data_IF_734406254155
#
_entry.id   IF_734406254155
#
_cell.length_a   1.000
_cell.length_b   1.000
_cell.length_c   1.000
_cell.angle_alpha   90.00
_cell.angle_beta   90.00
_cell.angle_gamma   90.00
#
_symmetry.space_group_name_H-M   'P 1'
#
loop_
_entity.id
_entity.type
_entity.pdbx_description
1 polymer ?
#
# COMPACT_ATOMS: atom_id res chain seq x y z
N UNK A 1 -31.62 -30.39 12.71
CA UNK A 1 -31.31 -29.44 12.85
C UNK A 1 -31.78 -28.60 14.05
N UNK A 2 -30.83 -27.77 14.73
CA UNK A 2 -31.16 -27.16 16.19
C UNK A 2 -32.03 -25.90 15.38
N UNK A 3 -33.01 -25.74 15.68
CA UNK A 3 -33.96 -24.55 15.31
C UNK A 3 -33.42 -23.18 16.46
N UNK A 4 -32.74 -22.44 15.76
CA UNK A 4 -31.51 -20.92 15.88
C UNK A 4 -32.85 -20.05 16.83
N UNK A 5 -33.83 -20.06 17.67
CA UNK A 5 -34.48 -19.34 17.86
C UNK A 5 -33.91 -17.82 18.24
N UNK A 6 -34.16 -17.05 17.22
CA UNK A 6 -33.59 -15.71 17.23
C UNK A 6 -34.21 -14.55 18.00
N UNK A 7 -33.51 -14.20 18.69
CA UNK A 7 -34.43 -13.33 19.81
C UNK A 7 -34.59 -11.53 18.96
N UNK A 8 -35.38 -11.01 19.23
CA UNK A 8 -35.85 -9.63 18.30
C UNK A 8 -34.74 -8.19 19.30
N UNK A 9 -33.29 -8.72 19.11
CA UNK A 9 -32.26 -8.09 19.42
C UNK A 9 -31.21 -7.40 18.37
N UNK A 10 -30.64 -6.28 18.43
CA UNK A 10 -29.47 -5.89 17.79
C UNK A 10 -28.50 -6.59 18.16
N UNK A 11 -27.85 -7.44 16.84
CA UNK A 11 -26.62 -8.22 17.02
C UNK A 11 -25.50 -7.87 16.66
N UNK A 12 -24.12 -7.81 17.04
CA UNK A 12 -22.97 -7.05 16.90
C UNK A 12 -22.59 -8.46 15.72
N UNK A 13 -21.17 -7.91 15.17
CA UNK A 13 -20.60 -8.80 14.09
C UNK A 13 -19.71 -9.85 14.59
N UNK A 14 -19.63 -10.13 15.49
CA UNK A 14 -19.16 -11.02 16.55
C UNK A 14 -19.66 -11.91 16.62
N UNK A 15 -21.34 -11.60 17.04
CA UNK A 15 -22.65 -12.61 17.41
C UNK A 15 -23.01 -13.00 16.26
N UNK A 16 -22.74 -12.45 15.13
CA UNK A 16 -23.35 -12.35 13.84
C UNK A 16 -22.73 -14.20 13.12
N UNK A 17 -20.79 -13.48 13.52
CA UNK A 17 -20.11 -14.82 12.60
C UNK A 17 -20.42 -15.82 13.87
N UNK A 18 -20.53 -15.99 14.75
CA UNK A 18 -20.68 -17.35 15.55
C UNK A 18 -21.91 -17.73 15.41
N UNK A 19 -23.44 -17.24 14.94
CA UNK A 19 -24.70 -17.67 14.30
C UNK A 19 -24.27 -18.16 12.84
N UNK A 20 -23.72 -17.73 11.85
CA UNK A 20 -23.38 -18.15 10.98
C UNK A 20 -22.17 -18.91 10.31
N UNK A 21 -21.58 -19.19 11.88
CA UNK A 21 -20.55 -19.98 11.34
C UNK A 21 -19.50 -19.75 10.38
N UNK A 22 -18.90 -18.27 10.30
CA UNK A 22 -18.15 -17.92 9.81
C UNK A 22 -17.10 -16.99 9.98
N UNK A 23 -15.84 -16.70 10.12
CA UNK A 23 -14.95 -16.05 10.51
C UNK A 23 -15.60 -14.31 10.59
N UNK A 24 -15.58 -13.92 11.52
CA UNK A 24 -15.68 -11.92 11.82
C UNK A 24 -15.12 -11.24 10.17
N UNK A 25 -13.90 -12.02 9.92
CA UNK A 25 -13.55 -11.34 8.52
C UNK A 25 -14.59 -11.61 7.53
N UNK A 26 -14.78 -12.87 7.29
CA UNK A 26 -16.48 -12.86 6.42
C UNK A 26 -17.65 -11.93 6.75
N UNK A 27 -17.88 -11.94 7.73
CA UNK A 27 -18.71 -10.71 8.23
C UNK A 27 -18.23 -9.33 7.42
N UNK A 28 -17.32 -8.68 7.13
CA UNK A 28 -17.25 -7.29 6.99
C UNK A 28 -17.27 -7.75 5.41
N UNK A 29 -16.46 -9.03 4.39
CA UNK A 29 -16.68 -9.02 3.34
C UNK A 29 -17.53 -9.25 2.99
N UNK A 30 -18.98 -9.44 3.60
CA UNK A 30 -20.30 -9.77 2.78
C UNK A 30 -21.04 -8.29 3.31
N UNK A 31 -20.52 -7.43 4.08
CA UNK A 31 -20.66 -5.71 4.05
C UNK A 31 -20.79 -5.08 2.99
N UNK A 32 -18.96 -5.26 2.39
CA UNK A 32 -18.31 -5.16 1.20
C UNK A 32 -19.17 -5.26 0.00
N UNK A 33 -19.36 -6.52 0.08
CA UNK A 33 -19.78 -7.55 -1.32
C UNK A 33 -21.08 -7.13 -1.72
N UNK A 34 -21.98 -6.16 0.03
CA UNK A 34 -22.90 -5.99 -0.07
C UNK A 34 -24.12 -7.23 0.10
N UNK A 35 -23.66 -8.18 0.11
CA UNK A 35 -24.53 -8.71 0.72
C UNK A 35 -25.24 -9.36 1.61
N UNK A 36 -24.40 -8.89 2.83
CA UNK A 36 -25.49 -8.47 4.22
C UNK A 36 -25.15 -7.30 4.64
N UNK A 37 -26.43 -6.74 4.89
CA UNK A 37 -26.75 -5.25 5.51
C UNK A 37 -27.10 -5.09 6.80
N UNK A 38 -26.37 -3.84 7.46
CA UNK A 38 -26.25 -3.62 8.85
C UNK A 38 -27.24 -2.29 8.72
N UNK A 39 -28.46 -2.78 9.61
CA UNK A 39 -29.41 -1.70 9.89
C UNK A 39 -28.76 -0.39 10.64
N UNK A 40 -27.90 -0.51 11.20
CA UNK A 40 -27.68 0.37 12.32
C UNK A 40 -25.59 0.74 12.48
N UNK A 41 -25.04 2.05 12.21
CA UNK A 41 -23.83 2.27 12.04
C UNK A 41 -23.57 2.92 13.74
N UNK A 42 -23.42 2.38 14.70
CA UNK A 42 -23.10 3.30 16.01
C UNK A 42 -22.34 4.11 15.63
N UNK A 43 -21.98 5.61 16.77
CA UNK A 43 -21.39 6.25 16.18
C UNK A 43 -19.96 5.99 16.48
N UNK A 44 -19.17 4.74 16.72
CA UNK A 44 -18.12 4.18 16.83
C UNK A 44 -17.75 3.88 15.57
N UNK A 45 -18.43 3.81 14.34
CA UNK A 45 -18.16 2.65 13.29
C UNK A 45 -19.12 1.34 13.09
N UNK A 46 -19.13 0.81 14.92
CA UNK A 46 -19.67 -0.71 14.79
C UNK A 46 -20.53 -1.01 14.26
N UNK A 47 -20.85 -1.78 13.41
CA UNK A 47 -22.05 -2.21 12.95
C UNK A 47 -23.06 -3.07 13.81
N UNK A 48 -24.35 -3.04 13.60
CA UNK A 48 -25.26 -3.74 14.20
C UNK A 48 -26.22 -4.19 13.11
N UNK A 49 -27.01 -5.71 13.48
CA UNK A 49 -27.78 -6.64 12.55
C UNK A 49 -29.27 -6.89 13.70
N UNK A 50 -29.71 -7.01 13.11
CA UNK A 50 -31.41 -7.24 13.17
C UNK A 50 -31.34 -9.10 12.96
N UNK A 51 -32.52 -9.42 13.64
CA UNK A 51 -32.74 -10.73 13.13
C UNK A 51 -32.95 -11.16 11.79
N UNK A 52 -33.74 -9.79 11.04
CA UNK A 52 -34.02 -10.07 9.41
C UNK A 52 -32.63 -10.40 8.81
N UNK A 53 -31.97 -9.36 8.97
CA UNK A 53 -31.37 -9.33 7.80
C UNK A 53 -30.01 -10.44 8.37
N UNK A 54 -30.30 -11.23 9.24
CA UNK A 54 -29.20 -12.56 9.38
C UNK A 54 -30.32 -13.34 8.93
N UNK A 55 -31.64 -13.39 8.82
CA UNK A 55 -32.28 -14.70 8.19
C UNK A 55 -32.45 -14.36 6.42
N UNK A 56 -32.65 -13.21 6.41
CA UNK A 56 -32.64 -12.63 5.06
C UNK A 56 -31.22 -13.66 4.12
N UNK A 57 -30.46 -13.36 4.78
CA UNK A 57 -29.04 -13.68 4.12
C UNK A 57 -28.73 -15.47 4.54
N UNK A 58 -29.28 -15.84 5.70
CA UNK A 58 -29.67 -17.42 5.43
C UNK A 58 -30.03 -17.88 4.47
N UNK A 59 -31.23 -17.42 4.27
CA UNK A 59 -32.48 -17.64 3.70
C UNK A 59 -32.62 -16.74 2.07
N UNK A 60 -31.73 -16.73 1.36
CA UNK A 60 -31.98 -16.22 0.24
C UNK A 60 -32.67 -16.32 -1.25
N UNK A 61 -33.27 -17.58 -1.20
CA UNK A 61 -34.44 -18.18 -1.45
C UNK A 61 -35.91 -18.24 -1.34
N UNK A 62 -35.72 -18.08 -0.12
CA UNK A 62 -37.00 -17.46 1.42
C UNK A 62 -37.68 -16.42 0.25
N UNK A 63 -38.90 -16.70 0.15
CA UNK A 63 -40.16 -15.47 -0.10
C UNK A 63 -40.26 -13.96 0.23
N UNK A 64 -39.56 -13.65 -0.69
CA UNK A 64 -39.40 -11.97 -0.57
C UNK A 64 -40.75 -11.63 0.32
N UNK A 65 -40.79 -11.24 1.77
CA UNK A 65 -42.10 -10.69 2.22
C UNK A 65 -41.93 -9.43 2.00
N UNK A 66 -41.90 -8.38 1.16
CA UNK A 66 -41.43 -7.05 0.68
C UNK A 66 -42.71 -6.11 0.18
N UNK A 67 -44.22 -6.85 0.99
CA UNK A 67 -45.18 -5.89 0.65
C UNK A 67 -46.11 -5.62 2.13
N UNK A 68 -46.24 -4.67 2.58
CA UNK A 68 -47.38 -3.94 3.29
C UNK A 68 -48.40 -4.13 3.42
N UNK A 69 -48.78 -5.54 3.47
CA UNK A 69 -50.58 -5.73 3.32
C UNK A 69 -51.32 -5.39 4.57
N UNK A 70 -51.33 -4.05 5.06
CA UNK A 70 -52.77 -3.56 6.25
C UNK A 70 -53.60 -3.17 4.99
N UNK A 71 -54.98 -3.45 5.43
CA UNK A 71 -56.02 -3.81 4.17
C UNK A 71 -56.84 -2.29 3.76
N UNK A 72 -56.87 -2.70 2.41
CA UNK A 72 -57.63 -1.94 1.41
C UNK A 72 -59.14 -1.72 2.27
N UNK A 73 -59.90 -0.45 2.77
CA UNK A 73 -61.12 -0.23 2.42
C UNK A 73 -61.62 1.53 2.68
N UNK A 74 -62.03 1.58 1.88
CA UNK A 74 -62.28 3.17 1.13
C UNK A 74 -62.88 3.96 1.95
N UNK A 75 -63.18 5.81 1.96
CA UNK A 75 -63.56 6.60 1.84
C UNK A 75 -63.16 7.53 1.29
N UNK A 76 -63.79 8.77 0.73
CA UNK A 76 -63.77 10.02 -0.17
C UNK A 76 -62.75 11.10 0.65
N UNK A 77 -62.37 12.01 -0.08
CA UNK A 77 -61.19 12.73 0.31
C UNK A 77 -61.60 14.48 0.78
N UNK A 78 -60.44 14.92 1.61
CA UNK A 78 -60.72 16.06 1.69
C UNK A 78 -59.61 17.27 1.76
N UNK A 79 -58.86 17.80 0.97
CA UNK A 79 -57.99 19.33 1.27
C UNK A 79 -57.08 19.33 2.40
N UNK A 80 -55.69 20.33 1.53
CA UNK A 80 -54.91 20.95 2.12
C UNK A 80 -54.72 21.38 3.08
N UNK A 81 -52.98 21.24 3.08
CA UNK A 81 -51.56 21.91 3.19
C UNK A 81 -50.76 21.85 4.73
N UNK A 82 -49.83 22.84 4.78
CA UNK A 82 -48.81 22.51 5.79
C UNK A 82 -48.48 23.61 6.35
N UNK A 83 -47.63 23.43 7.60
CA UNK A 83 -47.14 23.88 8.46
C UNK A 83 -45.73 23.68 9.88
N UNK A 84 -44.62 24.15 9.69
CA UNK A 84 -43.58 24.05 9.86
C UNK A 84 -43.43 23.98 11.97
N UNK A 85 -42.01 23.75 11.56
CA UNK A 85 -41.72 24.48 12.92
C UNK A 85 -41.17 23.40 14.30
N UNK A 86 -40.40 22.60 14.68
CA UNK A 86 -39.20 22.80 15.08
C UNK A 86 -39.59 22.90 17.11
N UNK A 87 -38.55 22.55 17.66
CA UNK A 87 -37.96 22.63 19.10
C UNK A 87 -38.17 20.93 19.56
N UNK A 88 -36.77 20.26 19.90
CA UNK A 88 -35.96 20.18 21.16
C UNK A 88 -36.57 20.53 22.78
N UNK A 89 -36.14 19.12 23.33
CA UNK A 89 -36.04 19.26 24.42
C UNK A 89 -34.91 18.42 25.19
N UNK A 90 -34.01 19.04 26.02
CA UNK A 90 -33.51 17.85 26.54
C UNK A 90 -33.56 17.54 27.61
N UNK A 91 -32.98 16.12 28.36
CA UNK A 91 -33.05 15.43 29.58
C UNK A 91 -31.54 15.06 29.87
N UNK A 92 -31.31 14.58 31.08
CA UNK A 92 -29.88 14.62 31.87
C UNK A 92 -29.57 12.99 31.78
N UNK A 93 -28.22 12.43 31.24
CA UNK A 93 -28.35 11.33 32.07
C UNK A 93 -27.32 11.53 33.78
N UNK A 94 -27.71 10.74 34.34
CA UNK A 94 -27.31 10.69 35.75
C UNK A 94 -26.07 9.64 35.95
N UNK A 95 -25.31 10.64 37.10
CA UNK A 95 -24.09 9.86 36.99
C UNK A 95 -24.18 8.70 38.55
N UNK A 96 -23.48 7.83 38.41
CA UNK A 96 -22.98 7.10 39.52
C UNK A 96 -21.56 6.49 39.58
N UNK A 97 -20.85 6.65 39.97
CA UNK A 97 -19.80 6.23 40.60
C UNK A 97 -19.18 4.71 40.01
N UNK A 98 -17.68 4.31 39.80
CA UNK A 98 -16.71 3.86 40.56
C UNK A 98 -16.44 2.81 41.21
N UNK A 99 -15.80 2.14 41.07
CA UNK A 99 -15.15 1.06 41.85
C UNK A 99 -13.93 0.36 41.64
N UNK A 100 -13.08 0.53 42.65
CA UNK A 100 -11.75 0.06 42.67
C UNK A 100 -11.36 -1.66 43.18
N UNK A 101 -10.09 -2.43 43.10
CA UNK A 101 -9.88 -3.15 43.82
C UNK A 101 -8.38 -3.81 42.54
N UNK A 102 -7.10 -3.95 42.71
CA UNK A 102 -6.37 -4.67 43.23
C UNK A 102 -6.55 -6.02 43.77
N UNK A 103 -5.52 -6.83 43.40
CA UNK A 103 -4.52 -6.97 43.75
C UNK A 103 -3.57 -7.98 43.11
N UNK A 104 -2.16 -7.58 42.79
CA UNK A 104 -0.98 -8.56 43.19
C UNK A 104 -1.37 -9.74 43.27
N UNK A 105 0.08 -10.64 42.69
CA UNK A 105 1.23 -10.04 43.08
C UNK A 105 2.11 -11.28 42.08
N UNK A 106 3.52 -10.60 42.18
CA UNK A 106 5.23 -11.97 42.20
C UNK A 106 4.61 -13.14 41.67
N UNK A 107 5.37 -13.23 40.62
CA UNK A 107 6.75 -13.89 40.89
C UNK A 107 8.03 -13.82 39.51
N UNK A 108 8.94 -13.47 39.78
CA UNK A 108 10.49 -13.49 38.72
C UNK A 108 11.21 -14.60 39.45
N UNK A 109 11.60 -15.71 38.33
CA UNK A 109 12.32 -16.51 38.54
C UNK A 109 14.09 -16.58 37.24
N UNK A 110 14.95 -16.00 37.58
CA UNK A 110 16.21 -15.78 36.26
C UNK A 110 17.34 -16.99 37.31
N UNK A 111 17.60 -17.81 36.45
CA UNK A 111 18.73 -18.63 36.70
C UNK A 111 20.13 -19.26 35.87
N UNK A 112 21.11 -19.32 36.43
CA UNK A 112 22.28 -19.32 35.12
C UNK A 112 23.20 -20.48 35.02
N UNK A 113 23.94 -20.87 34.09
CA UNK A 113 24.82 -21.64 34.08
C UNK A 113 25.16 -23.40 33.52
N UNK A 114 25.52 -23.58 32.74
CA UNK A 114 26.41 -24.82 32.29
C UNK A 114 25.94 -26.59 33.21
N UNK A 115 26.95 -27.36 32.63
CA UNK A 115 27.93 -27.59 31.68
C UNK A 115 27.48 -28.76 30.77
N UNK A 116 28.22 -28.75 29.60
CA UNK A 116 28.96 -29.63 28.37
C UNK A 116 29.35 -30.73 28.91
N UNK A 117 29.83 -31.89 27.84
CA UNK A 117 30.29 -32.01 26.83
C UNK A 117 29.78 -32.95 26.03
N UNK A 118 30.21 -33.77 24.68
CA UNK A 118 31.03 -33.14 23.72
C UNK A 118 30.58 -33.25 22.09
N UNK A 119 30.81 -32.93 21.17
CA UNK A 119 32.47 -33.22 20.59
C UNK A 119 32.56 -34.84 19.90
N UNK A 120 32.46 -34.58 18.55
CA UNK A 120 33.23 -35.65 17.38
C UNK A 120 32.96 -34.87 16.16
N UNK A 121 33.75 -33.86 15.63
CA UNK A 121 34.52 -33.71 14.83
C UNK A 121 34.06 -33.86 13.02
N UNK A 122 34.26 -32.87 12.55
CA UNK A 122 34.53 -32.42 11.00
C UNK A 122 34.97 -31.77 10.31
N UNK A 123 36.84 -31.64 10.45
CA UNK A 123 37.35 -31.04 9.72
C UNK A 123 37.52 -30.55 7.96
N UNK A 124 37.24 -28.99 7.90
CA UNK A 124 38.17 -28.42 6.44
C UNK A 124 38.13 -27.13 7.12
N UNK A 125 39.48 -26.77 6.38
CA UNK A 125 40.67 -25.80 6.70
C UNK A 125 39.92 -24.51 5.70
N UNK A 126 39.14 -23.53 6.80
CA UNK A 126 39.21 -22.06 6.16
C UNK A 126 40.50 -21.51 6.05
N UNK A 127 41.16 -21.40 5.45
CA UNK A 127 42.59 -20.30 4.95
C UNK A 127 41.60 -18.97 4.39
N UNK A 128 41.93 -17.55 5.49
CA UNK A 128 41.84 -16.57 4.60
C UNK A 128 41.81 -16.09 3.93
N UNK A 129 40.89 -16.42 2.20
CA UNK A 129 40.97 -15.65 1.21
C UNK A 129 41.41 -14.18 1.22
N UNK A 130 42.13 -14.07 0.84
CA UNK A 130 43.24 -12.60 0.41
C UNK A 130 42.22 -12.27 -0.97
N UNK A 131 41.39 -11.43 -0.44
CA UNK A 131 40.49 -10.90 -1.74
C UNK A 131 41.66 -10.12 -2.81
N UNK A 132 42.07 -9.05 -2.16
CA UNK A 132 43.25 -8.32 -2.57
C UNK A 132 44.52 -8.96 -3.67
N UNK A 133 45.12 -10.39 -3.07
CA UNK A 133 45.98 -10.58 -3.63
C UNK A 133 45.10 -11.82 -4.83
N UNK A 134 43.34 -11.70 -5.13
CA UNK A 134 42.91 -12.22 -6.00
C UNK A 134 43.16 -11.18 -7.03
N UNK A 135 42.30 -10.15 -6.70
CA UNK A 135 42.27 -9.03 -7.64
C UNK A 135 43.20 -8.44 -8.21
N UNK A 136 45.25 -8.14 -7.57
CA UNK A 136 45.86 -7.97 -7.93
C UNK A 136 46.64 -9.09 -9.21
N UNK A 137 46.19 -10.45 -8.88
CA UNK A 137 46.23 -11.51 -10.32
C UNK A 137 45.52 -11.28 -10.88
N UNK A 138 44.28 -11.00 -10.86
CA UNK A 138 43.72 -10.48 -12.26
C UNK A 138 43.64 -9.59 -12.79
N UNK A 139 44.55 -7.93 -12.80
CA UNK A 139 45.04 -7.40 -12.94
C UNK A 139 46.25 -7.28 -13.99
N UNK A 140 47.31 -8.35 -13.51
CA UNK A 140 48.52 -8.63 -14.24
C UNK A 140 47.95 -9.08 -15.44
N UNK A 141 46.94 -10.33 -15.21
CA UNK A 141 46.58 -11.34 -16.41
C UNK A 141 45.74 -10.44 -17.59
N UNK A 142 45.05 -9.01 -17.16
CA UNK A 142 44.61 -8.53 -18.46
C UNK A 142 46.17 -7.39 -18.83
N UNK A 143 47.26 -6.94 -18.40
CA UNK A 143 47.97 -6.51 -18.62
C UNK A 143 49.24 -7.23 -19.72
N UNK A 144 49.36 -8.71 -19.16
CA UNK A 144 50.15 -9.52 -20.05
C UNK A 144 49.70 -10.16 -21.32
N UNK A 145 48.93 -9.78 -21.73
CA UNK A 145 48.03 -10.17 -23.28
C UNK A 145 49.13 -9.82 -24.38
N UNK A 146 50.11 -10.31 -24.67
CA UNK A 146 50.94 -9.69 -26.18
C UNK A 146 49.75 -9.72 -27.00
N UNK A 147 50.46 -7.67 -27.32
CA UNK A 147 49.82 -7.49 -28.61
C UNK A 147 50.20 -8.13 -29.74
N UNK A 148 49.56 -8.52 -30.38
CA UNK A 148 49.59 -9.19 -31.58
C UNK A 148 50.19 -7.68 -32.92
N UNK A 149 51.60 -7.86 -33.40
CA UNK A 149 51.89 -6.64 -34.12
C UNK A 149 51.33 -7.27 -35.48
N UNK A 150 50.39 -6.50 -36.04
CA UNK A 150 50.97 -6.35 -37.56
C UNK A 150 51.22 -4.66 -38.11
N UNK A 151 51.90 -4.73 -39.14
CA UNK A 151 52.84 -3.53 -39.44
C UNK A 151 52.09 -2.04 -40.24
N UNK A 152 52.94 -1.44 -39.33
CA UNK A 152 52.27 0.32 -40.13
C UNK A 152 52.60 0.72 -41.67
N UNK A 153 51.78 0.64 -42.34
CA UNK A 153 51.41 1.37 -43.52
C UNK A 153 50.32 2.32 -43.31
N UNK A 154 51.00 3.66 -43.33
CA UNK A 154 50.04 4.90 -43.74
C UNK A 154 50.08 5.14 -45.26
N UNK A 155 48.49 5.63 -45.87
CA UNK A 155 48.80 6.99 -46.38
C UNK A 155 47.75 7.97 -45.40
N UNK A 156 47.39 9.29 -46.51
CA UNK A 156 47.03 10.18 -45.79
C UNK A 156 45.54 10.35 -46.24
N UNK A 157 44.62 11.17 -45.94
CA UNK A 157 43.84 11.43 -45.05
C UNK A 157 42.11 11.39 -45.99
N UNK A 158 41.34 10.56 -45.55
CA UNK A 158 39.73 10.48 -45.65
C UNK A 158 39.05 11.20 -44.55
N UNK A 159 38.56 12.59 -44.29
CA UNK A 159 37.86 13.16 -43.45
C UNK A 159 36.14 12.32 -43.30
N UNK A 160 36.16 11.36 -41.92
CA UNK A 160 34.61 11.75 -41.85
C UNK A 160 33.84 13.13 -41.61
N UNK A 161 32.81 13.01 -41.63
CA UNK A 161 31.90 13.95 -40.94
C UNK A 161 32.26 14.54 -39.63
N UNK A 162 31.94 15.80 -39.25
CA UNK A 162 32.04 16.24 -37.84
C UNK A 162 30.54 15.70 -37.47
N UNK A 163 30.38 14.14 -37.01
CA UNK A 163 29.22 14.18 -35.96
C UNK A 163 29.56 15.34 -34.97
N UNK A 164 28.98 15.82 -34.57
CA UNK A 164 29.05 16.94 -33.64
C UNK A 164 28.29 15.97 -32.59
N UNK A 165 29.49 16.45 -31.33
CA UNK A 165 29.42 16.22 -29.40
C UNK A 165 28.23 16.34 -29.06
N UNK A 166 26.70 15.65 -29.76
CA UNK A 166 25.39 16.09 -28.88
C UNK A 166 26.51 15.53 -27.60
N UNK A 167 25.85 16.31 -26.28
CA UNK A 167 26.72 15.84 -24.93
C UNK A 167 25.22 14.79 -24.69
N UNK A 168 26.16 13.36 -24.51
CA UNK A 168 25.30 12.48 -24.02
C UNK A 168 26.00 12.34 -22.75
N UNK A 169 24.54 13.22 -21.90
CA UNK A 169 24.22 13.42 -20.77
C UNK A 169 24.47 12.17 -20.69
N UNK A 170 24.95 11.31 -18.90
CA UNK A 170 25.16 9.91 -18.76
C UNK A 170 24.04 9.40 -18.38
N UNK A 171 22.89 9.03 -19.21
CA UNK A 171 21.55 8.95 -18.34
C UNK A 171 21.63 7.64 -17.80
N UNK A 172 21.90 7.85 -16.56
CA UNK A 172 22.14 6.39 -15.86
C UNK A 172 20.24 5.89 -15.52
N UNK A 173 20.53 4.91 -15.56
CA UNK A 173 19.27 3.75 -16.68
C UNK A 173 18.95 3.53 -15.01
N UNK A 174 17.52 4.02 -15.41
CA UNK A 174 16.35 4.36 -14.00
C UNK A 174 15.86 3.24 -13.85
N UNK A 175 15.95 2.35 -12.92
CA UNK A 175 15.69 1.02 -12.65
C UNK A 175 14.37 0.62 -11.66
N UNK A 176 13.49 0.27 -13.00
CA UNK A 176 11.75 -0.19 -12.68
C UNK A 176 11.91 -0.92 -11.47
N UNK A 177 11.21 -1.18 -10.73
CA UNK A 177 11.14 -2.29 -9.30
C UNK A 177 9.97 -1.86 -9.35
N UNK A 178 9.18 -3.38 -9.59
CA UNK A 178 7.59 -3.87 -9.05
C UNK A 178 7.30 -4.17 -8.25
N UNK A 179 6.19 -4.22 -7.25
CA UNK A 179 5.96 -5.07 -6.18
C UNK A 179 4.83 -4.72 -5.72
N UNK A 180 4.05 -5.52 -4.76
CA UNK A 180 2.95 -5.76 -4.17
C UNK A 180 3.66 -5.25 -2.46
N UNK A 181 2.61 -4.74 -1.52
CA UNK A 181 3.05 -4.12 -0.19
C UNK A 181 2.15 -5.01 0.66
N UNK A 182 2.51 -5.40 1.86
CA UNK A 182 1.84 -5.76 2.70
C UNK A 182 0.98 -4.82 3.90
N UNK A 183 1.42 -3.03 3.02
CA UNK A 183 1.14 -2.22 4.01
C UNK A 183 -0.85 -1.58 3.28
N UNK A 184 -1.82 -1.80 3.30
CA UNK A 184 -2.90 -1.95 2.79
C UNK A 184 -3.17 -1.64 1.53
N UNK A 185 -4.05 -0.27 1.10
CA UNK A 185 -4.33 0.09 -0.04
C UNK A 185 -3.57 0.94 -0.30
N UNK A 186 -3.54 1.81 -1.49
CA UNK A 186 -2.68 3.01 -2.20
C UNK A 186 -2.24 4.18 -1.37
N UNK A 187 -3.35 4.29 -0.74
CA UNK A 187 -3.48 5.60 -0.14
C UNK A 187 -2.37 5.45 0.73
N UNK A 188 -2.92 3.93 1.61
CA UNK A 188 -1.67 3.85 2.68
C UNK A 188 -0.56 3.24 2.51
N UNK A 189 -0.19 2.74 1.27
CA UNK A 189 0.95 3.28 0.98
C UNK A 189 1.78 4.23 0.62
N UNK A 190 1.20 5.00 -0.12
CA UNK A 190 1.89 6.51 -0.07
C UNK A 190 1.81 7.14 1.06
N UNK A 191 0.94 7.14 2.11
CA UNK A 191 0.90 7.92 3.36
C UNK A 191 2.24 6.54 4.19
N UNK A 192 2.33 5.38 4.03
CA UNK A 192 3.49 4.98 4.88
C UNK A 192 5.05 5.31 4.24
N UNK A 193 4.82 5.64 3.14
CA UNK A 193 6.09 5.68 2.03
C UNK A 193 6.33 7.50 2.73
N UNK A 194 5.80 8.57 2.69
CA UNK A 194 5.87 9.57 3.02
C UNK A 194 6.43 9.78 5.11
N UNK A 195 5.59 9.18 5.46
CA UNK A 195 5.87 8.51 6.94
C UNK A 195 7.79 8.46 6.71
N UNK A 196 8.01 7.21 6.14
CA UNK A 196 9.01 6.24 6.40
C UNK A 196 10.21 7.31 5.97
N UNK A 197 9.81 7.84 5.05
CA UNK A 197 10.71 8.82 4.13
C UNK A 197 11.22 10.02 5.00
N UNK A 198 10.12 10.66 6.08
CA UNK A 198 10.27 11.82 6.85
C UNK A 198 10.95 10.94 7.68
N UNK A 199 10.82 10.03 8.53
CA UNK A 199 11.07 9.26 9.80
C UNK A 199 12.82 9.07 9.28
N UNK A 200 13.33 8.63 8.66
CA UNK A 200 15.03 8.38 7.87
C UNK A 200 15.23 9.57 7.37
N UNK A 201 14.98 10.64 6.95
CA UNK A 201 15.24 12.13 6.50
C UNK A 201 15.50 11.35 5.07
N UNK A 202 14.82 10.57 4.14
CA UNK A 202 15.28 10.18 2.94
C UNK A 202 14.36 10.82 1.85
N UNK A 203 15.19 11.18 0.75
CA UNK A 203 14.57 11.61 -0.67
C UNK A 203 13.48 10.64 -1.14
N UNK A 204 12.23 10.98 -1.46
CA UNK A 204 11.50 10.41 -2.60
C UNK A 204 10.72 11.55 -3.15
N UNK A 205 10.05 11.37 -4.65
CA UNK A 205 9.09 11.71 -5.46
C UNK A 205 8.22 10.57 -6.06
N UNK A 206 6.77 10.89 -5.72
CA UNK A 206 6.06 11.00 -6.54
C UNK A 206 5.87 11.13 -8.04
N UNK A 207 5.65 10.58 -9.16
CA UNK A 207 5.38 10.68 -10.73
C UNK A 207 4.37 9.76 -11.16
N UNK A 208 4.08 10.25 -12.85
CA UNK A 208 2.92 9.66 -13.47
C UNK A 208 1.62 9.95 -12.86
N UNK A 209 0.86 9.20 -13.28
CA UNK A 209 -0.85 8.73 -12.13
C UNK A 209 -0.57 8.79 -11.10
N UNK A 210 0.65 8.42 -9.92
CA UNK A 210 0.27 9.32 -8.84
C UNK A 210 0.73 10.71 -8.45
N UNK A 211 1.53 10.90 -8.98
CA UNK A 211 2.16 12.59 -9.10
C UNK A 211 0.86 13.25 -9.79
N UNK A 212 0.41 13.10 -10.64
CA UNK A 212 -0.97 13.80 -11.62
C UNK A 212 -2.10 13.84 -10.35
N UNK A 213 -2.15 12.37 -9.89
CA UNK A 213 -3.28 12.34 -9.05
C UNK A 213 -3.53 13.56 -7.61
N UNK A 214 -2.11 14.18 -7.55
CA UNK A 214 -2.33 15.38 -6.64
C UNK A 214 -2.45 16.92 -7.28
N UNK A 215 -1.79 16.73 -8.45
CA UNK A 215 -3.02 17.92 -9.11
C UNK A 215 -4.02 17.82 -9.76
N UNK A 216 -4.98 16.87 -9.85
CA UNK A 216 -5.90 16.89 -10.52
C UNK A 216 -6.68 15.51 -10.55
N UNK A 217 -8.40 15.22 -9.98
CA UNK A 217 -9.01 14.32 -10.09
C UNK A 217 -8.81 13.68 -11.37
N UNK A 218 -8.13 11.96 -11.09
CA UNK A 218 -7.68 11.91 -12.30
C UNK A 218 -8.43 10.36 -12.58
N UNK A 219 -8.60 9.46 -13.50
CA UNK A 219 -9.07 8.39 -13.70
C UNK A 219 -8.31 7.18 -12.90
N UNK A 220 -9.32 6.05 -12.15
CA UNK A 220 -8.92 5.37 -10.84
C UNK A 220 -7.12 4.32 -11.65
N UNK A 221 -6.26 4.36 -11.28
CA UNK A 221 -4.99 4.04 -11.01
C UNK A 221 -4.60 2.62 -9.90
N UNK A 222 -4.26 1.82 -10.13
CA UNK A 222 -3.97 0.39 -9.32
C UNK A 222 -2.29 0.49 -9.11
N UNK A 223 -1.83 1.53 -9.95
CA UNK A 223 0.09 1.58 -9.38
C UNK A 223 0.36 2.64 -8.80
N UNK A 224 1.03 2.63 -7.97
CA UNK A 224 2.13 4.12 -7.70
C UNK A 224 3.43 4.30 -8.67
N UNK A 225 3.59 4.79 -8.57
CA UNK A 225 4.95 5.02 -9.21
C UNK A 225 5.60 6.21 -8.57
N UNK A 226 6.92 6.05 -8.42
CA UNK A 226 7.77 6.78 -7.26
C UNK A 226 9.26 6.50 -7.23
N UNK A 227 9.91 7.78 -7.50
CA UNK A 227 11.06 7.69 -7.33
C UNK A 227 12.09 7.22 -5.95
N UNK A 228 12.76 6.69 -5.95
CA UNK A 228 13.65 6.35 -4.57
C UNK A 228 15.20 6.57 -4.95
N UNK A 229 16.48 6.75 -4.34
CA UNK A 229 17.63 6.79 -4.43
C UNK A 229 17.80 5.01 -4.28
N UNK A 230 18.97 4.95 -5.14
CA UNK A 230 18.94 3.44 -5.26
C UNK A 230 19.55 2.74 -4.01
N UNK A 231 20.20 3.49 -3.08
CA UNK A 231 20.75 3.38 -1.74
C UNK A 231 19.54 3.06 -0.99
N UNK A 232 18.69 3.95 -1.09
CA UNK A 232 17.65 4.17 -0.22
C UNK A 232 16.91 2.82 -0.26
N UNK A 233 16.31 2.69 -1.63
CA UNK A 233 15.57 0.97 -2.10
C UNK A 233 15.42 0.11 -1.20
N UNK A 234 16.18 -0.63 -0.41
CA UNK A 234 16.33 -1.47 0.45
C UNK A 234 15.69 -1.20 1.68
N UNK A 235 15.61 -0.14 2.00
CA UNK A 235 15.20 0.48 3.26
C UNK A 235 13.30 0.91 3.15
N UNK A 236 12.79 1.30 2.00
CA UNK A 236 11.61 1.16 1.71
C UNK A 236 10.82 -0.32 1.48
N UNK A 237 11.86 -1.48 0.77
CA UNK A 237 11.38 -2.47 0.72
C UNK A 237 11.29 -3.23 2.15
N UNK A 238 12.01 -2.68 2.89
CA UNK A 238 11.63 -3.69 4.26
C UNK A 238 10.48 -3.02 5.10
N UNK A 239 10.77 -1.66 5.63
CA UNK A 239 9.52 -0.53 5.82
C UNK A 239 8.15 -1.08 5.25
N UNK A 240 8.07 -0.77 3.51
CA UNK A 240 6.36 -1.09 3.28
C UNK A 240 5.93 -2.40 2.87
N UNK A 241 7.13 -3.92 3.63
CA UNK A 241 7.11 -4.94 3.53
C UNK A 241 6.70 -5.42 1.98
N UNK A 242 7.53 -4.93 1.16
CA UNK A 242 7.62 -4.94 -0.51
C UNK A 242 8.23 -5.82 -1.21
N UNK A 243 6.83 -7.32 -1.57
CA UNK A 243 7.23 -8.23 -2.05
C UNK A 243 7.13 -8.20 -4.03
N UNK A 244 8.20 -8.34 -4.09
CA UNK A 244 8.36 -8.36 -5.95
C UNK A 244 7.69 -9.04 -6.56
N UNK A 245 7.26 -8.22 -7.87
CA UNK A 245 6.26 -9.23 -8.78
C UNK A 245 6.15 -8.65 -9.65
N UNK A 246 5.15 -8.72 -10.95
CA UNK A 246 4.88 -8.37 -12.00
C UNK A 246 4.04 -7.32 -12.44
N UNK A 247 4.58 -6.42 -13.55
CA UNK A 247 3.47 -5.58 -13.83
C UNK A 247 2.16 -5.34 -13.36
N UNK A 248 1.64 -6.53 -13.86
CA UNK A 248 0.37 -6.65 -13.79
C UNK A 248 -0.27 -6.34 -12.57
N UNK A 249 0.36 -7.08 -11.39
CA UNK A 249 0.02 -7.06 -9.84
C UNK A 249 0.70 -6.37 -9.02
N UNK A 250 1.73 -5.78 -9.70
CA UNK A 250 2.12 -4.58 -8.58
C UNK A 250 1.22 -3.54 -8.44
N UNK A 251 0.97 -2.98 -7.36
CA UNK A 251 0.59 -2.25 -6.47
C UNK A 251 1.24 -0.65 -6.26
N UNK A 252 2.59 -0.74 -6.71
CA UNK A 252 3.92 0.11 -5.89
C UNK A 252 5.12 -0.24 -7.18
N UNK A 253 5.71 0.61 -7.92
CA UNK A 253 6.98 0.51 -8.73
C UNK A 253 7.93 1.74 -8.07
N UNK A 254 9.11 1.15 -7.69
CA UNK A 254 10.09 1.60 -7.29
C UNK A 254 11.11 2.03 -7.95
N UNK A 255 11.26 3.44 -9.11
CA UNK A 255 12.20 3.82 -9.76
C UNK A 255 13.62 4.39 -9.00
N UNK A 256 14.08 3.18 -8.96
CA UNK A 256 15.49 3.52 -8.31
C UNK A 256 16.28 4.63 -9.21
N UNK A 257 16.93 5.46 -8.80
CA UNK A 257 17.70 6.55 -9.86
C UNK A 257 19.05 7.09 -8.40
N UNK A 258 19.99 7.63 -9.48
CA UNK A 258 20.72 8.57 -8.21
C UNK A 258 20.78 9.62 -8.70
N UNK A 259 20.20 10.30 -10.36
CA UNK A 259 19.96 11.60 -10.34
C UNK A 259 19.69 12.52 -8.74
N UNK A 260 19.89 13.52 -9.30
CA UNK A 260 19.81 15.12 -8.12
C UNK A 260 18.54 15.66 -8.48
N UNK A 261 18.39 15.82 -9.65
CA UNK A 261 17.70 16.62 -10.46
C UNK A 261 16.06 16.54 -9.82
N UNK A 262 15.99 14.82 -10.21
CA UNK A 262 14.43 14.56 -9.53
C UNK A 262 14.31 15.05 -8.17
N UNK A 263 15.00 14.71 -7.37
CA UNK A 263 14.90 15.39 -5.98
C UNK A 263 14.88 16.74 -5.41
N UNK A 264 15.70 17.29 -6.58
CA UNK A 264 15.93 18.78 -6.25
C UNK A 264 14.68 19.65 -6.54
N UNK A 265 14.52 19.49 -7.46
CA UNK A 265 13.20 20.20 -8.24
C UNK A 265 11.79 19.84 -7.71
N UNK A 266 11.49 18.97 -6.75
CA UNK A 266 10.58 18.26 -5.74
C UNK A 266 9.75 19.29 -5.36
N UNK A 267 8.37 19.12 -5.53
CA UNK A 267 7.30 19.95 -4.71
C UNK A 267 6.39 19.07 -3.72
N UNK A 268 5.86 20.03 -2.61
CA UNK A 268 5.39 19.42 -1.90
C UNK A 268 4.03 19.44 -1.96
N UNK A 269 2.75 19.05 -2.33
CA UNK A 269 1.56 19.03 -2.56
C UNK A 269 0.43 17.51 -1.69
N UNK A 270 -0.60 18.31 -0.88
CA UNK A 270 -1.33 17.69 -0.17
C UNK A 270 -0.35 17.33 0.97
N UNK A 271 0.85 17.47 0.90
CA UNK A 271 1.65 16.69 2.36
C UNK A 271 2.73 15.65 1.66
N UNK A 272 2.39 15.65 0.27
CA UNK A 272 3.37 14.58 0.11
C UNK A 272 4.10 14.85 -0.96
N UNK A 273 5.67 14.36 -1.44
CA UNK A 273 6.45 14.77 -2.04
C UNK A 273 5.92 14.15 -3.41
N UNK A 274 6.65 15.25 -4.37
CA UNK A 274 6.07 15.13 -6.24
C UNK A 274 7.12 15.92 -6.99
N UNK A 275 7.30 14.99 -7.93
CA UNK A 275 8.04 15.36 -9.15
C UNK A 275 8.14 17.04 -9.61
N UNK A 276 8.73 17.81 -10.34
CA UNK A 276 8.58 18.66 -10.99
C UNK A 276 7.55 18.70 -12.04
N UNK A 277 6.52 19.54 -13.00
CA UNK A 277 5.64 19.34 -13.89
C UNK A 277 6.47 19.21 -15.03
N UNK A 278 7.33 19.70 -15.14
CA UNK A 278 8.34 19.06 -16.64
C UNK A 278 8.71 17.86 -16.62
N UNK A 279 9.27 17.01 -15.35
CA UNK A 279 9.50 15.94 -15.05
C UNK A 279 8.11 15.27 -15.01
N UNK A 280 7.09 15.43 -14.45
CA UNK A 280 6.19 14.39 -14.19
C UNK A 280 5.22 14.28 -15.69
N UNK A 281 5.33 15.91 -16.69
CA UNK A 281 5.14 15.14 -18.08
C UNK A 281 5.60 15.03 -19.08
N UNK A 282 7.22 14.60 -18.72
CA UNK A 282 7.82 13.90 -19.49
C UNK A 282 7.61 12.11 -19.35
N UNK A 283 7.64 12.13 -18.13
CA UNK A 283 7.42 10.52 -17.22
C UNK A 283 5.75 10.43 -18.01
N UNK A 284 4.67 11.17 -17.88
CA UNK A 284 3.41 10.59 -18.75
C UNK A 284 3.60 10.85 -20.02
N UNK A 285 4.31 11.20 -20.55
CA UNK A 285 4.66 11.06 -22.00
C UNK A 285 5.50 9.72 -22.37
N UNK A 286 6.41 9.46 -21.85
CA UNK A 286 7.18 8.15 -22.30
C UNK A 286 6.37 6.94 -21.95
N UNK A 287 5.60 6.71 -21.38
CA UNK A 287 4.67 5.87 -21.05
C UNK A 287 3.62 5.83 -21.71
N UNK A 288 3.20 6.60 -22.30
CA UNK A 288 2.19 6.99 -23.24
C UNK A 288 0.78 7.87 -23.11
N UNK A 289 0.81 8.38 -22.13
CA UNK A 289 -0.37 9.13 -21.12
C UNK A 289 -0.13 10.32 -21.94
N UNK A 290 0.25 11.09 -22.97
CA UNK A 290 -0.06 12.07 -23.80
C UNK A 290 -1.00 13.03 -23.50
N UNK A 291 -2.37 12.39 -23.24
CA UNK A 291 -3.24 12.83 -22.86
C UNK A 291 -3.56 14.17 -21.58
N UNK A 292 -2.94 12.78 -20.57
CA UNK A 292 -2.90 13.48 -19.41
C UNK A 292 -1.65 14.70 -18.75
N UNK A 293 -0.60 14.05 -19.59
CA UNK A 293 0.45 15.43 -20.10
C UNK A 293 0.07 16.57 -20.64
N UNK A 294 -0.73 16.22 -21.52
CA UNK A 294 -1.23 18.15 -21.65
C UNK A 294 -2.48 18.45 -20.68
N UNK A 295 -3.11 17.93 -19.33
CA UNK A 295 -3.55 18.23 -18.67
C UNK A 295 -2.60 19.14 -17.51
N UNK A 296 -1.48 18.83 -17.64
CA UNK A 296 -0.64 20.13 -16.60
C UNK A 296 -0.37 21.17 -17.06
N UNK A 297 -0.50 21.57 -17.93
CA UNK A 297 -0.58 22.86 -18.54
C UNK A 297 -2.41 23.92 -17.68
#
# INVERSE_FOLDING_TARGET
>A
MPDTQFTEKLYTSTEVADILGVSLRSIYRYLDENKLQAEIKTATGRHRFTKNNINDFLHPQGIKSSEPVSAVQPTEPEYEKPSLSKKESYTKPVNIQKGEESVEETTQVELTKHVQIAQEEVKAQDEPVDWLARFRQAAEKYKAQPVYDQPLTKPEPVIPPVVEEELVQDFQESTFNYYRSGVGGLKEIAQSLDKSSKNASLDYAFTMNAGLSLHKPIKPFSLIHAYVRTKDKSYFEKVLQLVATAKDTAQICLIATDDAGVFTNRREMHGLSVVSDEQLKLDLMNEGESELAKELD
#
